data_IF_465543974305
#
_entry.id   IF_465543974305
#
_cell.length_a   1.000
_cell.length_b   1.000
_cell.length_c   1.000
_cell.angle_alpha   90.00
_cell.angle_beta   90.00
_cell.angle_gamma   90.00
#
_symmetry.space_group_name_H-M   'P 1'
#
loop_
_entity.id
_entity.type
_entity.pdbx_description
1 polymer ?
#
# COMPACT_ATOMS: atom_id res chain seq x y z
N UNK A 1 48.02 4.92 -14.57
CA UNK A 1 46.86 5.53 -15.04
C UNK A 1 45.48 4.92 -14.82
N UNK A 2 44.73 5.84 -14.07
CA UNK A 2 43.92 5.64 -13.20
C UNK A 2 42.69 5.57 -13.93
N UNK A 3 42.01 4.46 -13.93
CA UNK A 3 40.78 3.86 -14.39
C UNK A 3 39.75 4.00 -13.32
N UNK A 4 39.95 5.44 -12.69
CA UNK A 4 39.22 6.23 -12.03
C UNK A 4 37.12 6.21 -12.82
N UNK A 5 36.98 5.15 -12.74
CA UNK A 5 35.90 4.95 -13.64
C UNK A 5 35.14 4.56 -12.28
N UNK A 6 34.58 5.41 -11.46
CA UNK A 6 33.73 5.61 -10.66
C UNK A 6 32.48 4.86 -11.43
N UNK A 7 32.54 3.41 -10.90
CA UNK A 7 31.68 2.28 -10.55
C UNK A 7 30.44 2.92 -9.72
N UNK A 8 29.63 3.13 -10.73
CA UNK A 8 28.51 3.95 -9.52
C UNK A 8 27.75 2.62 -8.96
N UNK A 9 27.39 2.22 -7.26
CA UNK A 9 27.73 1.03 -6.89
C UNK A 9 26.03 0.93 -6.87
N UNK A 10 25.82 -0.41 -7.43
CA UNK A 10 25.01 -1.15 -7.76
C UNK A 10 23.65 -0.98 -6.85
N UNK A 11 24.22 -0.60 -5.21
CA UNK A 11 23.08 -0.18 -4.06
C UNK A 11 22.44 1.37 -4.46
N UNK A 12 22.80 2.25 -5.45
CA UNK A 12 21.96 3.14 -5.86
C UNK A 12 21.25 2.82 -6.76
N UNK A 13 20.94 1.91 -7.97
CA UNK A 13 20.09 1.08 -8.52
C UNK A 13 19.14 0.72 -7.39
N UNK A 14 19.20 0.11 -6.63
CA UNK A 14 18.16 -0.70 -6.25
C UNK A 14 17.83 0.35 -4.66
N UNK A 15 18.46 1.31 -4.64
CA UNK A 15 17.57 2.68 -3.40
C UNK A 15 16.39 3.01 -4.62
N UNK A 16 17.19 3.20 -5.39
CA UNK A 16 16.08 4.75 -6.59
C UNK A 16 15.06 3.61 -6.70
N UNK A 17 15.25 2.34 -7.56
CA UNK A 17 14.16 1.07 -7.46
C UNK A 17 13.46 1.28 -6.29
N UNK A 18 13.85 1.18 -4.95
CA UNK A 18 12.76 1.02 -3.68
C UNK A 18 12.08 2.58 -3.57
N UNK A 19 12.68 3.38 -3.93
CA UNK A 19 12.08 4.59 -3.34
C UNK A 19 11.05 5.13 -4.72
N UNK A 20 11.43 4.67 -5.35
CA UNK A 20 9.70 4.47 -6.82
C UNK A 20 8.77 3.39 -6.41
N UNK A 21 8.93 2.42 -5.92
CA UNK A 21 8.09 1.91 -5.38
C UNK A 21 7.55 1.85 -4.01
N UNK A 22 8.38 2.25 -3.01
CA UNK A 22 7.55 3.35 -1.93
C UNK A 22 6.66 4.50 -2.00
N UNK A 23 7.13 5.22 -2.91
CA UNK A 23 6.75 6.29 -3.82
C UNK A 23 4.87 5.45 -4.23
N UNK A 24 5.47 5.02 -5.18
CA UNK A 24 3.81 4.61 -5.77
C UNK A 24 2.65 3.97 -4.50
N UNK A 25 3.25 3.05 -3.95
CA UNK A 25 2.16 2.46 -3.47
C UNK A 25 2.23 3.24 -1.88
N UNK A 26 2.81 4.37 -1.75
CA UNK A 26 2.21 5.20 -0.84
C UNK A 26 0.75 6.37 -1.30
N UNK A 27 1.54 6.72 -2.69
CA UNK A 27 0.51 8.04 -3.15
C UNK A 27 -0.63 6.87 -3.23
N UNK A 28 -0.71 5.73 -3.96
CA UNK A 28 -2.02 5.09 -4.31
C UNK A 28 -2.83 4.69 -3.12
N UNK A 29 -1.96 3.89 -1.67
CA UNK A 29 -2.85 3.86 -1.09
C UNK A 29 -3.64 5.29 -0.15
N UNK A 30 -2.93 6.25 0.07
CA UNK A 30 -2.88 7.27 0.90
C UNK A 30 -3.64 8.43 -0.09
N UNK A 31 -3.33 8.45 -0.89
CA UNK A 31 -3.58 10.14 -1.90
C UNK A 31 -5.08 9.74 -2.87
N UNK A 32 -4.92 8.10 -3.92
CA UNK A 32 -6.04 8.11 -4.61
C UNK A 32 -7.79 7.59 -3.80
N UNK A 33 -7.25 6.79 -2.38
CA UNK A 33 -8.94 7.30 -1.84
C UNK A 33 -9.27 8.54 -1.20
N UNK A 34 -8.11 9.17 -1.14
CA UNK A 34 -9.05 11.08 -0.74
C UNK A 34 -9.42 11.79 -1.78
N UNK A 35 -8.60 11.98 -3.37
CA UNK A 35 -9.61 12.12 -4.45
C UNK A 35 -10.50 11.68 -4.64
N UNK A 36 -11.00 10.61 -4.13
CA UNK A 36 -12.59 10.06 -4.55
C UNK A 36 -13.41 10.51 -3.16
N UNK A 37 -13.05 10.83 -1.96
CA UNK A 37 -13.89 10.80 -1.07
C UNK A 37 -15.11 11.76 -1.30
N UNK A 38 -15.07 12.69 -1.74
CA UNK A 38 -16.19 13.44 -1.91
C UNK A 38 -17.05 12.89 -3.22
N UNK A 39 -16.77 12.16 -3.82
CA UNK A 39 -17.50 10.82 -4.95
C UNK A 39 -17.89 10.09 -4.16
N UNK A 40 -17.22 9.28 -3.62
CA UNK A 40 -17.78 7.93 -2.04
C UNK A 40 -18.53 9.02 -1.08
N UNK A 41 -18.78 9.95 -0.67
CA UNK A 41 -19.94 10.69 0.14
C UNK A 41 -21.15 11.16 -0.77
N UNK A 42 -21.19 11.31 -1.93
CA UNK A 42 -21.89 11.74 -2.75
C UNK A 42 -22.67 10.35 -3.13
N UNK A 43 -22.28 9.22 -3.65
CA UNK A 43 -22.88 7.98 -3.85
C UNK A 43 -23.36 7.18 -2.50
N UNK A 44 -22.35 6.72 -1.82
CA UNK A 44 -23.33 6.19 -0.35
C UNK A 44 -23.84 7.33 0.24
N UNK A 45 -24.03 8.54 0.13
CA UNK A 45 -24.84 8.71 1.33
C UNK A 45 -23.92 9.29 2.90
N UNK A 46 -22.86 8.62 2.68
CA UNK A 46 -21.88 8.53 3.90
C UNK A 46 -21.55 10.49 4.13
N UNK A 47 -20.74 10.25 5.51
CA UNK A 47 -20.44 11.43 5.79
C UNK A 47 -18.72 11.57 6.24
N UNK A 48 -18.62 12.64 6.17
CA UNK A 48 -16.49 12.80 6.11
C UNK A 48 -15.91 12.21 7.31
N UNK A 49 -16.66 12.13 7.88
CA UNK A 49 -16.02 11.11 9.02
C UNK A 49 -15.89 9.87 8.79
N UNK A 50 -17.51 9.13 8.12
CA UNK A 50 -17.36 7.52 7.68
C UNK A 50 -16.29 7.21 6.73
N UNK A 51 -16.09 8.49 5.90
CA UNK A 51 -15.05 7.80 4.30
C UNK A 51 -13.57 8.13 5.43
N UNK A 52 -13.14 9.23 6.11
CA UNK A 52 -12.08 9.09 6.80
C UNK A 52 -11.52 8.33 8.09
N UNK A 53 -12.68 7.34 8.20
CA UNK A 53 -12.65 6.47 8.78
C UNK A 53 -11.92 5.21 7.96
N UNK A 54 -12.02 4.94 7.19
CA UNK A 54 -11.50 4.00 6.13
C UNK A 54 -9.96 3.94 5.74
N UNK A 55 -9.54 5.19 5.92
CA UNK A 55 -8.00 5.61 6.17
C UNK A 55 -7.78 4.81 7.27
N UNK A 56 -7.84 5.48 8.47
CA UNK A 56 -7.92 5.19 9.85
C UNK A 56 -7.55 3.62 10.36
N UNK A 57 -8.93 2.70 9.86
CA UNK A 57 -8.54 1.33 9.75
C UNK A 57 -7.54 1.09 9.14
N UNK A 58 -7.48 1.72 7.90
CA UNK A 58 -5.80 0.89 6.67
C UNK A 58 -4.68 1.28 7.78
N UNK A 59 -3.92 2.37 8.60
CA UNK A 59 -2.99 2.72 9.11
C UNK A 59 -3.11 1.99 10.64
N UNK A 60 -4.44 1.57 11.22
CA UNK A 60 -4.36 0.70 12.59
C UNK A 60 -4.23 -0.61 12.12
N UNK A 61 -4.38 -1.04 10.96
CA UNK A 61 -4.54 -2.33 10.87
C UNK A 61 -3.12 -2.60 10.18
N UNK A 62 -2.39 -1.73 9.53
CA UNK A 62 -1.34 -1.86 9.00
C UNK A 62 -0.11 -1.71 9.92
N UNK A 63 -0.03 -0.61 11.27
CA UNK A 63 0.40 -1.09 12.48
C UNK A 63 0.45 -1.98 13.11
N UNK A 64 -0.84 -2.75 13.14
CA UNK A 64 -1.29 -4.15 13.91
C UNK A 64 -0.15 -5.12 13.31
N UNK A 65 -0.24 -5.40 11.82
CA UNK A 65 0.13 -6.17 11.00
C UNK A 65 2.00 -5.89 10.90
N UNK A 66 2.50 -5.18 11.08
CA UNK A 66 3.81 -4.78 10.84
C UNK A 66 4.84 -5.54 11.22
N UNK A 67 5.15 -6.34 12.61
CA UNK A 67 5.18 -7.30 13.19
C UNK A 67 5.39 -8.82 12.45
N UNK A 68 3.88 -8.97 12.02
CA UNK A 68 3.94 -10.33 11.62
C UNK A 68 4.80 -10.08 10.25
N UNK A 69 4.65 -8.99 9.45
CA UNK A 69 5.22 -9.32 7.79
C UNK A 69 6.68 -8.84 7.96
N UNK A 70 7.09 -8.25 9.06
CA UNK A 70 8.88 -8.38 9.07
C UNK A 70 8.75 -9.93 9.67
N UNK A 71 8.47 -11.14 10.92
CA UNK A 71 8.82 -12.18 10.69
C UNK A 71 8.38 -12.95 9.28
N UNK A 72 7.31 -12.36 8.27
CA UNK A 72 7.36 -13.44 7.28
C UNK A 72 7.86 -13.09 6.02
N UNK A 73 8.49 -12.02 6.41
CA UNK A 73 10.27 -11.08 5.36
C UNK A 73 11.33 -12.10 5.81
N UNK A 74 11.57 -12.16 6.91
CA UNK A 74 12.57 -12.88 7.87
C UNK A 74 12.77 -14.30 7.36
N UNK A 75 11.46 -14.76 7.12
CA UNK A 75 11.46 -16.64 6.74
C UNK A 75 10.93 -16.69 4.98
N UNK A 76 10.42 -15.85 4.35
CA UNK A 76 10.49 -16.22 2.86
C UNK A 76 11.33 -15.48 1.79
N UNK A 77 11.63 -14.20 2.65
CA UNK A 77 12.58 -13.13 2.39
C UNK A 77 12.04 -11.94 1.48
N UNK A 78 12.43 -11.19 1.41
CA UNK A 78 11.75 -9.92 1.32
C UNK A 78 10.82 -9.64 -0.11
N UNK A 79 11.93 -9.67 -1.54
CA UNK A 79 11.68 -10.17 -2.21
C UNK A 79 10.16 -10.85 -3.09
N UNK A 80 9.75 -12.22 -2.35
CA UNK A 80 8.32 -12.93 -2.14
C UNK A 80 7.25 -12.13 -1.74
N UNK A 81 7.58 -11.28 -0.70
CA UNK A 81 6.45 -10.92 0.65
C UNK A 81 6.24 -9.92 -0.16
N UNK A 82 6.73 -8.92 -0.96
CA UNK A 82 6.92 -7.68 -1.73
C UNK A 82 6.28 -7.88 -2.81
N UNK A 83 6.47 -8.97 -3.35
CA UNK A 83 5.43 -9.64 -4.82
C UNK A 83 3.99 -9.67 -4.04
N UNK A 84 4.17 -10.35 -3.54
CA UNK A 84 2.58 -10.37 -2.54
C UNK A 84 1.53 -9.53 -2.16
N UNK A 85 2.22 -8.37 -1.82
CA UNK A 85 1.70 -7.27 -1.04
C UNK A 85 1.06 -6.51 -2.27
N UNK A 86 2.46 -6.34 -3.67
CA UNK A 86 1.40 -5.55 -4.74
C UNK A 86 0.44 -6.40 -5.43
N UNK A 87 0.39 -7.64 -5.58
CA UNK A 87 -0.58 -8.29 -5.83
C UNK A 87 -1.82 -8.09 -5.16
N UNK A 88 -1.78 -8.64 -4.24
CA UNK A 88 -2.92 -8.03 -3.32
C UNK A 88 -3.29 -6.58 -3.32
N UNK A 89 -2.68 -5.67 -2.97
CA UNK A 89 -3.04 -4.10 -3.39
C UNK A 89 -3.74 -3.97 -5.05
N UNK A 90 -3.11 -4.74 -5.43
CA UNK A 90 -3.83 -4.42 -7.41
C UNK A 90 -5.21 -4.82 -7.06
N UNK A 91 -5.36 -6.34 -6.78
CA UNK A 91 -6.81 -7.05 -6.31
C UNK A 91 -7.50 -6.77 -5.67
N UNK A 92 -6.83 -5.66 -4.56
CA UNK A 92 -8.10 -4.84 -3.55
C UNK A 92 -8.27 -3.62 -4.56
N UNK A 93 -7.90 -2.95 -5.48
CA UNK A 93 -8.03 -1.27 -5.47
C UNK A 93 -8.89 -2.24 -7.22
N UNK A 94 -9.01 -3.52 -7.78
CA UNK A 94 -9.50 -4.18 -8.99
C UNK A 94 -11.57 -4.41 -8.20
N UNK A 95 -11.01 -4.57 -6.52
CA UNK A 95 -12.60 -4.73 -6.31
C UNK A 95 -13.13 -3.66 -5.38
N UNK A 96 -12.48 -2.57 -5.82
CA UNK A 96 -13.30 -1.06 -5.52
C UNK A 96 -14.35 -0.71 -6.38
N UNK A 97 -13.96 -1.34 -7.52
CA UNK A 97 -15.18 -1.35 -9.18
C UNK A 97 -16.34 -2.00 -8.40
N UNK A 98 -16.44 -2.60 -7.37
CA UNK A 98 -17.46 -3.45 -7.14
C UNK A 98 -18.25 -3.38 -5.90
N UNK A 99 -17.25 -2.43 -5.55
CA UNK A 99 -17.94 -1.99 -3.80
C UNK A 99 -19.36 -1.16 -3.41
N UNK A 100 -20.37 -2.18 -3.33
CA UNK A 100 -21.86 -0.88 -3.38
C UNK A 100 -22.33 -0.49 -2.04
N UNK A 101 -21.35 -1.03 -1.11
CA UNK A 101 -21.81 -0.39 0.35
C UNK A 101 -20.32 0.91 0.99
N UNK A 102 -20.32 1.19 2.27
CA UNK A 102 -19.44 1.79 3.23
C UNK A 102 -18.46 0.46 3.22
N UNK A 103 -19.57 -0.62 3.96
CA UNK A 103 -19.05 -1.96 4.36
C UNK A 103 -18.21 -2.53 3.78
N UNK A 104 -18.54 -2.52 2.59
CA UNK A 104 -17.56 -3.09 1.68
C UNK A 104 -15.96 -2.66 1.33
N UNK A 105 -16.14 -0.75 1.01
CA UNK A 105 -15.29 -0.39 1.70
C UNK A 105 -13.87 -0.43 2.90
N UNK A 106 -14.74 -0.42 3.87
CA UNK A 106 -14.43 -0.96 5.34
C UNK A 106 -13.37 -2.37 5.03
N UNK A 107 -13.73 -3.07 4.54
CA UNK A 107 -12.90 -4.66 4.24
C UNK A 107 -12.10 -4.35 3.50
N UNK A 108 -12.35 -3.69 2.27
CA UNK A 108 -11.41 -3.38 1.14
C UNK A 108 -10.09 -2.82 1.91
N UNK A 109 -10.24 -1.71 2.41
CA UNK A 109 -9.20 -1.00 3.61
C UNK A 109 -8.30 -1.79 4.36
N UNK A 110 -9.54 -3.23 4.93
CA UNK A 110 -8.49 -4.16 5.74
C UNK A 110 -7.64 -4.68 5.16
N UNK A 111 -8.18 -4.94 3.97
CA UNK A 111 -6.88 -5.86 2.70
C UNK A 111 -6.05 -4.59 2.05
N UNK A 112 -6.00 -3.92 2.04
CA UNK A 112 -5.31 -2.71 1.43
C UNK A 112 -4.13 -2.70 2.68
N UNK A 113 -4.47 -2.68 3.89
CA UNK A 113 -3.80 -2.32 5.25
C UNK A 113 -2.59 -4.05 4.54
N UNK A 114 -2.93 -5.09 4.89
CA UNK A 114 -2.55 -6.43 4.73
C UNK A 114 -1.61 -5.65 3.46
N UNK A 115 -1.97 -5.76 1.92
CA UNK A 115 -0.99 -5.53 1.30
C UNK A 115 -0.01 -4.60 1.30
N UNK A 116 -0.38 -3.21 2.13
CA UNK A 116 0.29 -2.33 2.16
C UNK A 116 2.10 -2.46 2.72
N UNK A 117 1.51 -3.39 4.15
CA UNK A 117 2.42 -3.50 4.98
C UNK A 117 3.48 -5.16 4.31
N UNK A 118 2.89 -5.66 3.48
CA UNK A 118 3.12 -6.88 2.71
C UNK A 118 4.79 -6.39 1.33
N UNK A 119 4.32 -5.22 1.11
CA UNK A 119 4.75 -4.02 -0.16
C UNK A 119 5.95 -3.85 0.50
N UNK A 120 6.02 -3.47 1.58
CA UNK A 120 7.52 -2.93 2.26
C UNK A 120 7.37 -1.19 3.12
N UNK A 121 6.48 -1.29 3.91
CA UNK A 121 6.30 -0.27 4.64
C UNK A 121 7.26 -0.01 5.61
#
# INVERSE_FOLDING_TARGET
MDDNKAQFFYGWYVAIGCTLIYFFTNAMTLFVPQTLFPRLMEEFGSNEAEISLTVTITLLFASLFAPFAGMLIDKFGALRIMRIGIVLMAVTYSLYSFSDSISDLYRLHFLLAIGLVLSGL
#
